data_IF_731605736842
#
_entry.id   IF_731605736842
#
_cell.length_a   1.000
_cell.length_b   1.000
_cell.length_c   1.000
_cell.angle_alpha   90.00
_cell.angle_beta   90.00
_cell.angle_gamma   90.00
#
_symmetry.space_group_name_H-M   'P 1'
#
loop_
_entity.id
_entity.type
_entity.pdbx_description
1 polymer ?
#
# COMPACT_ATOMS: atom_id res chain seq x y z
N UNK A 1 19.42 55.83 37.10
CA UNK A 1 19.54 55.11 35.65
C UNK A 1 19.14 53.15 35.87
N UNK A 2 20.41 52.70 37.00
CA UNK A 2 20.72 51.34 37.26
C UNK A 2 19.47 50.40 37.59
N UNK A 3 18.56 51.04 38.19
CA UNK A 3 17.00 50.17 38.67
C UNK A 3 16.32 49.49 37.40
N UNK A 4 16.18 50.95 36.41
CA UNK A 4 14.97 50.53 35.21
C UNK A 4 15.79 49.61 34.66
N UNK A 5 17.20 49.44 34.55
CA UNK A 5 17.72 48.23 33.64
C UNK A 5 17.68 47.02 34.13
N UNK A 6 17.53 46.70 35.50
CA UNK A 6 17.29 45.08 36.40
C UNK A 6 15.98 45.16 36.03
N UNK A 7 15.11 45.56 36.11
CA UNK A 7 13.74 45.49 35.75
C UNK A 7 13.31 45.15 34.59
N UNK A 8 13.90 45.60 33.25
CA UNK A 8 13.79 44.86 32.21
C UNK A 8 14.53 43.93 32.00
N UNK A 9 15.28 43.53 32.18
CA UNK A 9 16.28 42.37 31.89
C UNK A 9 15.42 41.41 32.68
N UNK A 10 14.70 41.02 33.95
CA UNK A 10 13.91 40.37 34.66
C UNK A 10 12.54 40.09 34.10
N UNK A 11 11.86 41.30 33.36
CA UNK A 11 10.66 40.97 32.32
C UNK A 11 10.91 40.15 31.08
N UNK A 12 12.63 40.30 30.48
CA UNK A 12 12.60 39.76 29.40
C UNK A 12 12.80 38.48 29.81
N UNK A 13 13.80 37.20 31.14
CA UNK A 13 13.65 36.30 31.64
C UNK A 13 12.58 35.74 32.07
N UNK A 14 11.41 36.25 32.17
CA UNK A 14 10.35 35.72 32.60
C UNK A 14 9.26 35.41 31.42
N UNK A 15 9.23 36.24 30.31
CA UNK A 15 8.81 36.07 28.96
C UNK A 15 10.07 35.02 28.33
N UNK A 16 11.59 34.87 28.09
CA UNK A 16 11.46 33.93 27.49
C UNK A 16 11.71 32.44 28.25
N UNK A 17 11.46 32.47 29.44
CA UNK A 17 10.74 31.41 30.58
C UNK A 17 9.32 30.88 30.21
N UNK A 18 8.24 31.92 29.40
CA UNK A 18 7.16 31.24 29.40
C UNK A 18 7.34 30.60 27.94
N UNK A 19 8.20 31.30 26.68
CA UNK A 19 7.89 30.92 25.80
C UNK A 19 8.84 29.15 26.01
N UNK A 20 9.89 29.26 26.51
CA UNK A 20 10.17 27.69 26.57
C UNK A 20 9.68 26.63 27.23
N UNK A 21 8.63 26.85 28.34
CA UNK A 21 7.10 26.32 29.03
C UNK A 21 6.26 26.30 28.15
N UNK A 22 5.92 26.83 27.25
CA UNK A 22 5.26 26.51 26.19
C UNK A 22 5.61 25.25 24.98
N UNK A 23 7.19 25.75 24.46
CA UNK A 23 7.21 24.85 23.48
C UNK A 23 7.94 23.17 24.22
N UNK A 24 8.04 23.12 25.59
CA UNK A 24 8.46 21.82 26.21
C UNK A 24 6.98 21.69 26.48
N UNK A 25 6.21 22.26 26.57
CA UNK A 25 4.41 21.81 26.78
C UNK A 25 4.14 21.27 25.29
N UNK A 26 4.20 21.98 23.83
CA UNK A 26 3.79 21.84 22.52
C UNK A 26 4.66 20.17 22.35
N UNK A 27 6.19 20.63 22.52
CA UNK A 27 6.60 18.63 22.76
C UNK A 27 6.19 17.95 23.27
N UNK A 28 5.46 17.87 24.24
CA UNK A 28 5.62 17.06 25.13
C UNK A 28 3.63 16.31 24.87
N UNK A 29 2.77 17.32 23.94
CA UNK A 29 1.40 17.13 23.33
C UNK A 29 2.26 16.43 22.41
N UNK A 30 2.69 16.37 21.61
CA UNK A 30 3.57 15.40 20.37
C UNK A 30 3.99 14.29 20.55
N UNK A 31 4.91 14.90 21.46
CA UNK A 31 5.27 12.92 21.68
C UNK A 31 4.17 12.04 22.87
N UNK A 32 3.09 12.53 23.36
CA UNK A 32 2.08 12.06 23.91
C UNK A 32 1.02 11.46 22.91
N UNK A 33 0.48 12.26 21.66
CA UNK A 33 0.18 12.20 20.92
C UNK A 33 0.73 10.78 19.77
N UNK A 34 1.46 11.22 19.72
CA UNK A 34 2.81 10.06 18.86
C UNK A 34 2.43 8.91 19.64
N UNK A 35 2.63 8.38 20.91
CA UNK A 35 2.58 7.09 21.54
C UNK A 35 0.86 6.62 21.82
N UNK A 36 0.64 7.63 21.52
CA UNK A 36 -1.03 7.44 21.84
C UNK A 36 -1.13 6.38 20.10
N UNK A 37 -1.28 7.24 19.28
CA UNK A 37 -1.38 7.02 17.62
C UNK A 37 -0.70 6.02 17.30
N UNK A 38 0.65 5.49 18.36
CA UNK A 38 1.36 4.14 18.19
C UNK A 38 0.65 3.04 18.87
N UNK A 39 -0.33 3.00 19.81
CA UNK A 39 -0.75 2.55 20.31
C UNK A 39 -2.24 2.16 19.71
N UNK A 40 -2.92 2.90 19.31
CA UNK A 40 -4.35 3.07 19.20
C UNK A 40 -4.47 2.65 18.06
N UNK A 41 -3.43 2.25 16.75
CA UNK A 41 -3.33 2.04 15.38
C UNK A 41 -1.95 0.52 15.75
N UNK A 42 -3.07 -0.95 15.69
CA UNK A 42 -2.06 -1.81 15.78
C UNK A 42 -1.74 -1.78 14.46
N UNK A 43 -0.51 -2.47 14.09
CA UNK A 43 -0.47 -2.85 12.44
C UNK A 43 -0.74 -3.67 11.73
N UNK A 44 -1.23 -3.52 10.91
CA UNK A 44 -2.33 -4.93 10.63
C UNK A 44 -1.79 -6.38 10.68
N UNK A 45 -2.54 -7.25 10.92
CA UNK A 45 -2.40 -8.56 11.46
C UNK A 45 -2.08 -9.20 9.88
N UNK A 46 -1.21 -9.57 9.73
CA UNK A 46 -0.56 -10.89 8.68
C UNK A 46 -1.22 -12.04 8.75
N UNK A 47 -2.24 -12.44 7.91
CA UNK A 47 -2.43 -13.83 8.37
C UNK A 47 -1.24 -14.45 7.99
N UNK A 48 -1.05 -15.62 8.70
CA UNK A 48 0.28 -16.54 8.27
C UNK A 48 -0.42 -17.45 7.40
N UNK A 49 1.08 -17.17 6.23
CA UNK A 49 0.57 -17.72 5.27
C UNK A 49 0.52 -19.32 5.18
N UNK A 50 0.48 -20.05 5.77
CA UNK A 50 0.08 -21.36 6.20
C UNK A 50 -1.84 -21.63 6.13
N UNK A 51 -1.99 -20.61 6.87
CA UNK A 51 -3.66 -20.72 7.15
C UNK A 51 -4.18 -21.28 5.39
N UNK A 52 -4.37 -20.97 4.06
CA UNK A 52 -4.19 -20.96 3.04
C UNK A 52 -3.87 -22.35 2.58
N UNK A 53 -3.11 -22.99 3.07
CA UNK A 53 -2.66 -24.24 2.52
C UNK A 53 -3.55 -25.59 1.63
N UNK A 54 -4.67 -25.50 2.38
CA UNK A 54 -5.57 -26.24 2.37
C UNK A 54 -6.74 -26.02 1.73
N UNK A 55 -7.03 -25.35 1.05
CA UNK A 55 -7.90 -25.30 -0.25
C UNK A 55 -6.97 -26.16 -1.19
N UNK A 56 -7.57 -26.91 -2.08
CA UNK A 56 -6.96 -27.35 -3.37
C UNK A 56 -7.14 -26.18 -4.68
N UNK A 57 -6.60 -25.43 -4.25
CA UNK A 57 -6.06 -24.59 -5.40
C UNK A 57 -5.18 -25.22 -6.94
N UNK A 58 -6.36 -25.24 -7.78
CA UNK A 58 -6.22 -25.39 -9.21
C UNK A 58 -4.67 -24.87 -9.74
N UNK A 59 -3.89 -25.24 -9.31
CA UNK A 59 -2.20 -24.74 -9.81
C UNK A 59 -2.18 -24.98 -11.25
N UNK A 60 -1.77 -23.70 -12.12
CA UNK A 60 -1.49 -23.89 -13.58
C UNK A 60 -0.94 -24.96 -13.68
N UNK A 61 -0.98 -25.65 -14.74
CA UNK A 61 -0.44 -26.83 -15.21
C UNK A 61 1.49 -25.86 -15.38
N UNK A 62 2.43 -26.81 -14.36
CA UNK A 62 3.67 -26.66 -14.66
C UNK A 62 4.42 -25.90 -13.81
N UNK A 63 3.66 -25.24 -12.62
CA UNK A 63 4.35 -24.72 -11.33
C UNK A 63 4.51 -25.62 -10.33
N UNK A 64 5.94 -26.29 -9.83
CA UNK A 64 5.41 -27.18 -8.58
C UNK A 64 5.06 -26.67 -7.43
N UNK A 65 4.43 -26.81 -6.33
CA UNK A 65 4.25 -26.50 -5.28
C UNK A 65 5.57 -26.60 -4.56
N UNK A 66 5.83 -25.40 -4.76
CA UNK A 66 7.59 -24.74 -3.56
C UNK A 66 7.15 -24.41 -2.50
N UNK A 67 7.27 -25.14 -1.56
CA UNK A 67 6.90 -24.82 -0.06
C UNK A 67 8.03 -23.12 0.15
N UNK A 68 7.65 -22.37 -0.48
CA UNK A 68 7.90 -20.59 0.09
C UNK A 68 7.41 -20.24 0.76
N UNK A 69 8.23 -20.49 2.20
CA UNK A 69 7.96 -19.67 3.73
C UNK A 69 7.93 -18.22 3.13
N UNK A 70 6.78 -17.44 3.44
CA UNK A 70 7.03 -16.23 3.37
C UNK A 70 7.78 -15.79 4.30
N UNK A 71 8.91 -14.08 4.01
CA UNK A 71 9.15 -13.57 5.32
C UNK A 71 8.87 -12.87 6.32
N UNK A 72 8.97 -13.00 7.12
CA UNK A 72 8.53 -12.49 8.62
C UNK A 72 8.43 -10.79 7.86
N UNK A 73 7.37 -10.08 8.71
CA UNK A 73 7.27 -8.55 8.58
C UNK A 73 7.53 -7.91 7.02
N UNK A 74 7.05 -9.13 5.20
CA UNK A 74 6.73 -8.29 4.53
C UNK A 74 5.03 -8.91 4.03
N UNK A 75 5.00 -7.48 3.87
CA UNK A 75 3.62 -6.67 3.54
C UNK A 75 2.92 -7.20 1.45
N UNK A 76 2.14 -7.48 1.05
CA UNK A 76 1.89 -7.83 -0.19
C UNK A 76 0.36 -6.76 -0.48
N UNK A 77 0.51 -6.50 -1.82
CA UNK A 77 -0.46 -5.52 -2.21
C UNK A 77 -0.83 -5.99 -3.68
N UNK A 78 -1.82 -6.27 -3.81
CA UNK A 78 -2.39 -5.50 -5.19
C UNK A 78 -3.18 -4.63 -5.32
N UNK A 79 -2.52 -3.97 -6.31
CA UNK A 79 -2.26 -2.38 -6.96
C UNK A 79 -3.23 -2.67 -8.35
N UNK A 80 -4.75 -2.71 -8.28
CA UNK A 80 -4.97 -2.55 -9.59
C UNK A 80 -6.33 -1.94 -10.04
N UNK A 81 -6.27 -1.31 -11.29
CA UNK A 81 -7.09 0.06 -11.51
C UNK A 81 -7.81 -0.98 -12.77
N UNK A 82 -9.19 -0.59 -12.41
CA UNK A 82 -10.14 -1.37 -13.40
C UNK A 82 -10.79 -0.56 -14.34
N UNK A 83 -11.30 -0.79 -15.47
CA UNK A 83 -11.98 0.23 -16.04
C UNK A 83 -13.32 0.29 -15.91
N UNK A 84 -13.93 1.42 -16.01
CA UNK A 84 -15.18 1.78 -15.42
C UNK A 84 -16.64 1.56 -16.64
N UNK A 85 -15.79 1.38 -17.97
CA UNK A 85 -16.61 0.37 -18.80
C UNK A 85 -16.95 -0.67 -18.93
N UNK A 86 -15.65 -1.65 -18.81
CA UNK A 86 -15.80 -2.68 -19.19
C UNK A 86 -15.80 -3.52 -17.77
N UNK A 87 -15.15 -3.05 -17.04
CA UNK A 87 -14.97 -3.55 -15.53
C UNK A 87 -13.67 -4.16 -15.13
N UNK A 88 -12.97 -4.77 -16.38
CA UNK A 88 -11.50 -5.26 -16.43
C UNK A 88 -10.82 -4.23 -15.66
N UNK A 89 -9.76 -5.31 -14.99
CA UNK A 89 -8.54 -4.59 -13.99
C UNK A 89 -7.31 -4.52 -15.71
N UNK A 90 -7.43 -3.38 -16.13
CA UNK A 90 -6.44 -3.10 -17.25
C UNK A 90 -4.47 -2.86 -16.57
N UNK A 91 -4.80 -2.62 -15.30
CA UNK A 91 -3.06 -2.53 -14.68
C UNK A 91 -3.58 -3.05 -13.64
N UNK A 92 -2.25 -4.68 -13.33
CA UNK A 92 -2.84 -5.25 -12.14
C UNK A 92 -0.96 -5.29 -12.13
N UNK A 93 -0.33 -5.43 -10.46
CA UNK A 93 0.88 -5.34 -10.05
C UNK A 93 0.34 -5.78 -8.90
N UNK A 94 1.64 -6.58 -8.36
CA UNK A 94 1.68 -7.68 -7.05
C UNK A 94 3.40 -6.47 -6.15
N UNK A 95 2.40 -5.54 -5.65
CA UNK A 95 3.77 -4.80 -4.30
C UNK A 95 4.06 -5.73 -3.22
N UNK A 96 5.00 -5.53 -3.14
CA UNK A 96 5.56 -6.18 -1.77
C UNK A 96 6.53 -5.35 -1.03
N UNK A 97 6.55 -4.68 -0.02
CA UNK A 97 7.26 -4.03 1.07
C UNK A 97 7.79 -5.34 2.35
N UNK A 98 9.18 -4.97 1.97
CA UNK A 98 9.80 -5.77 2.82
C UNK A 98 10.28 -5.09 4.12
N UNK A 99 9.91 -4.66 5.41
CA UNK A 99 9.53 -3.90 6.55
C UNK A 99 11.31 -4.23 6.97
N UNK A 100 11.90 -4.91 7.51
CA UNK A 100 13.37 -4.92 7.54
C UNK A 100 14.51 -4.30 6.79
N UNK A 101 14.35 -4.91 5.81
CA UNK A 101 15.34 -3.92 4.45
C UNK A 101 14.72 -2.72 3.71
N UNK A 102 13.49 -1.75 4.55
CA UNK A 102 12.70 -0.94 3.95
C UNK A 102 12.93 -0.90 1.93
N UNK A 103 12.34 -1.85 1.68
CA UNK A 103 12.72 -2.42 0.56
C UNK A 103 11.68 -2.52 -0.13
N UNK A 104 11.22 -1.19 -1.16
CA UNK A 104 9.82 -1.98 -2.33
C UNK A 104 10.30 -2.86 -3.13
N UNK A 105 9.07 -3.64 -3.82
CA UNK A 105 9.30 -3.94 -4.69
C UNK A 105 7.87 -4.75 -5.56
N UNK A 106 7.99 -4.21 -6.83
CA UNK A 106 7.04 -3.56 -7.70
C UNK A 106 7.17 -5.11 -9.00
N UNK A 107 6.02 -5.88 -8.99
CA UNK A 107 5.68 -6.96 -10.38
C UNK A 107 4.37 -6.49 -11.00
N UNK A 108 4.80 -6.16 -11.84
CA UNK A 108 3.23 -5.71 -13.10
C UNK A 108 3.21 -7.43 -13.58
N UNK A 109 1.88 -7.43 -14.05
CA UNK A 109 1.49 -8.75 -14.25
C UNK A 109 0.45 -8.05 -15.56
N UNK A 110 0.73 -8.61 -16.74
CA UNK A 110 0.27 -8.05 -18.44
C UNK A 110 -1.20 -8.64 -18.49
N UNK A 111 -1.95 -8.16 -18.37
CA UNK A 111 -3.51 -8.33 -18.59
C UNK A 111 -4.40 -9.34 -19.07
N UNK A 112 -2.96 -9.57 -20.70
CA UNK A 112 -3.66 -10.56 -20.95
C UNK A 112 -3.05 -12.08 -21.12
N UNK A 113 -2.71 -12.08 -19.57
CA UNK A 113 -2.27 -13.60 -19.14
C UNK A 113 -3.13 -14.29 -18.55
N UNK A 114 -3.12 -15.84 -19.27
CA UNK A 114 -4.14 -16.72 -19.08
C UNK A 114 -4.35 -17.12 -17.33
N UNK A 115 -5.09 -17.72 -16.85
CA UNK A 115 -5.25 -17.75 -15.94
C UNK A 115 -6.85 -19.13 -15.71
N UNK A 116 -6.69 -19.64 -14.82
CA UNK A 116 -7.97 -20.93 -14.60
C UNK A 116 -8.71 -20.37 -13.55
N UNK A 117 -10.00 -19.80 -13.95
CA UNK A 117 -11.05 -19.17 -13.17
C UNK A 117 -12.22 -20.15 -13.20
N UNK A 118 -12.74 -20.65 -12.19
CA UNK A 118 -13.96 -21.23 -11.93
C UNK A 118 -13.94 -22.56 -13.86
N UNK A 119 -12.80 -23.06 -13.06
CA UNK A 119 -12.28 -24.41 -14.19
C UNK A 119 -12.34 -23.96 -15.70
N UNK A 120 -12.28 -22.65 -16.26
CA UNK A 120 -12.21 -22.40 -17.50
C UNK A 120 -10.86 -21.22 -17.12
N UNK A 121 -10.34 -21.02 -18.75
CA UNK A 121 -8.84 -20.56 -18.95
C UNK A 121 -9.84 -19.14 -19.79
N UNK A 122 -9.13 -18.25 -18.60
CA UNK A 122 -9.44 -16.41 -18.95
C UNK A 122 -8.23 -15.64 -19.00
N UNK A 123 -8.53 -14.71 -19.18
CA UNK A 123 -7.56 -13.48 -19.57
C UNK A 123 -7.76 -12.84 -17.94
N UNK A 124 -6.31 -13.05 -17.37
CA UNK A 124 -6.47 -12.19 -15.76
C UNK A 124 -7.46 -11.24 -15.56
N UNK A 125 -7.22 -9.71 -16.29
CA UNK A 125 -7.76 -8.86 -16.54
C UNK A 125 -9.65 -8.75 -16.04
N UNK A 126 -10.13 -9.88 -16.46
CA UNK A 126 -11.21 -10.57 -16.94
C UNK A 126 -12.08 -10.99 -15.63
N UNK A 127 -11.04 -11.65 -14.76
CA UNK A 127 -11.44 -11.98 -13.27
C UNK A 127 -11.76 -10.88 -12.25
N UNK A 128 -11.78 -9.90 -12.56
CA UNK A 128 -11.99 -8.37 -11.64
C UNK A 128 -13.55 -8.79 -12.32
N UNK A 129 -14.27 -8.31 -12.97
CA UNK A 129 -15.36 -7.63 -13.57
C UNK A 129 -16.27 -9.41 -13.25
N UNK A 130 -15.64 -11.00 -13.81
CA UNK A 130 -16.46 -12.14 -13.66
C UNK A 130 -16.46 -12.56 -12.08
N UNK A 131 -15.69 -12.08 -11.13
CA UNK A 131 -15.72 -11.69 -9.38
C UNK A 131 -16.56 -11.25 -8.95
N UNK A 132 -17.20 -10.23 -9.91
CA UNK A 132 -18.19 -9.29 -9.32
C UNK A 132 -17.83 -8.06 -8.93
N UNK A 133 -16.64 -7.78 -9.45
CA UNK A 133 -15.92 -5.96 -9.47
C UNK A 133 -15.50 -6.15 -7.92
N UNK A 134 -15.72 -4.86 -7.09
CA UNK A 134 -15.30 -4.47 -5.87
C UNK A 134 -15.66 -5.49 -4.94
N UNK A 135 -16.75 -6.19 -4.67
CA UNK A 135 -17.39 -7.03 -3.49
C UNK A 135 -16.32 -8.26 -3.62
N UNK A 136 -16.61 -8.79 -4.70
CA UNK A 136 -16.06 -10.56 -4.98
C UNK A 136 -14.78 -10.38 -6.18
N UNK A 137 -14.93 -9.60 -6.94
CA UNK A 137 -13.56 -9.09 -7.94
C UNK A 137 -12.25 -9.12 -7.27
N UNK A 138 -12.41 -8.32 -6.36
CA UNK A 138 -11.16 -8.29 -5.64
C UNK A 138 -10.52 -9.67 -4.97
N UNK A 139 -11.05 -10.63 -4.40
CA UNK A 139 -10.28 -11.24 -3.95
C UNK A 139 -10.25 -12.34 -4.74
N UNK A 140 -11.30 -12.61 -5.98
CA UNK A 140 -11.02 -13.49 -7.06
C UNK A 140 -9.74 -13.25 -8.04
N UNK A 141 -9.09 -11.99 -7.98
CA UNK A 141 -8.49 -11.29 -8.51
C UNK A 141 -6.81 -11.53 -8.04
N UNK A 142 -7.10 -11.81 -6.29
CA UNK A 142 -5.85 -11.84 -5.69
C UNK A 142 -5.61 -13.04 -5.65
N UNK A 143 -6.77 -14.32 -5.82
CA UNK A 143 -6.73 -15.77 -5.85
C UNK A 143 -6.15 -15.70 -7.12
N UNK A 144 -6.37 -15.30 -8.63
CA UNK A 144 -5.55 -15.55 -9.68
C UNK A 144 -4.04 -14.93 -9.56
N UNK A 145 -3.98 -14.00 -8.89
CA UNK A 145 -2.71 -13.22 -9.11
C UNK A 145 -1.36 -14.38 -7.93
N UNK A 146 -2.24 -14.72 -7.32
CA UNK A 146 -1.89 -15.90 -6.07
C UNK A 146 -1.37 -17.14 -6.82
N UNK A 147 -2.29 -18.06 -7.60
CA UNK A 147 -2.15 -19.01 -8.61
C UNK A 147 -1.07 -18.91 -9.85
N UNK A 148 -0.65 -17.62 -10.06
CA UNK A 148 0.94 -17.39 -11.01
C UNK A 148 1.76 -17.11 -10.10
N UNK A 149 1.87 -16.20 -9.08
CA UNK A 149 2.99 -15.67 -8.64
C UNK A 149 3.59 -16.96 -7.52
N UNK A 150 2.76 -17.58 -6.83
CA UNK A 150 2.67 -18.34 -5.45
C UNK A 150 2.67 -17.62 -4.41
N UNK A 151 1.86 -16.30 -4.50
CA UNK A 151 1.82 -15.35 -3.55
C UNK A 151 0.51 -14.46 -3.12
N UNK A 152 -0.22 -15.11 -2.75
CA UNK A 152 -1.55 -13.88 -2.66
C UNK A 152 -1.78 -13.12 -2.02
N UNK A 153 -1.89 -11.58 -2.32
CA UNK A 153 -1.62 -10.67 -2.02
C UNK A 153 -2.09 -10.38 -0.32
N UNK A 154 -1.89 -9.65 0.34
CA UNK A 154 -2.76 -9.69 1.88
C UNK A 154 -3.49 -7.98 1.83
N UNK A 155 -3.32 -7.45 1.31
CA UNK A 155 -3.77 -6.32 0.86
C UNK A 155 -4.19 -5.51 -0.64
N UNK A 156 -5.24 -5.15 -0.79
CA UNK A 156 -5.45 -4.75 -2.07
C UNK A 156 -5.43 -2.85 -2.46
N UNK A 157 -5.08 -2.03 -3.40
CA UNK A 157 -5.76 -0.72 -3.93
C UNK A 157 -5.60 -0.62 -5.07
N UNK A 158 -7.31 0.00 -5.07
CA UNK A 158 -7.78 0.00 -6.52
C UNK A 158 -8.29 1.45 -6.45
N UNK A 159 -7.30 1.81 -7.97
CA UNK A 159 -6.98 3.04 -8.21
C UNK A 159 -7.60 3.19 -9.85
N UNK A 160 -8.99 4.62 -10.08
CA UNK A 160 -9.68 5.07 -10.48
C UNK A 160 -8.06 5.52 -11.15
N UNK A 161 -8.84 5.68 -13.02
CA UNK A 161 -7.82 6.31 -14.15
C UNK A 161 -7.58 7.87 -13.40
N UNK A 162 -8.71 8.47 -13.04
CA UNK A 162 -8.60 9.73 -13.11
C UNK A 162 -7.64 10.21 -11.99
N UNK A 163 -7.68 8.97 -10.65
CA UNK A 163 -6.85 9.59 -9.31
C UNK A 163 -5.45 9.13 -9.55
N UNK A 164 -5.11 8.83 -10.89
CA UNK A 164 -3.66 8.94 -11.63
C UNK A 164 -3.44 10.01 -12.14
N UNK A 165 -4.54 10.50 -12.68
CA UNK A 165 -3.88 11.86 -13.50
C UNK A 165 -3.88 12.64 -12.61
N UNK A 166 -4.56 12.54 -11.39
CA UNK A 166 -4.36 14.06 -10.12
C UNK A 166 -2.91 13.37 -9.26
N UNK A 167 -2.95 12.50 -9.19
CA UNK A 167 -1.71 12.19 -8.02
C UNK A 167 -0.42 12.50 -9.88
N UNK A 168 -0.66 12.51 -10.33
CA UNK A 168 0.78 13.11 -11.27
C UNK A 168 0.42 14.35 -11.15
N UNK A 169 -0.37 15.51 -11.30
CA UNK A 169 -0.55 16.47 -10.81
C UNK A 169 0.40 16.88 -9.96
N UNK A 170 -0.34 16.42 -8.62
CA UNK A 170 0.39 16.55 -7.52
C UNK A 170 1.98 16.24 -7.09
N UNK A 171 2.49 15.61 -8.09
CA UNK A 171 3.86 15.85 -7.84
C UNK A 171 4.28 16.37 -8.87
N UNK A 172 3.80 17.20 -9.78
CA UNK A 172 4.45 17.75 -10.68
C UNK A 172 4.49 17.53 -11.69
N UNK A 173 3.82 16.70 -12.21
CA UNK A 173 4.26 15.93 -13.53
C UNK A 173 5.32 14.51 -13.81
N UNK A 174 5.56 13.97 -14.74
CA UNK A 174 6.55 12.88 -15.21
C UNK A 174 6.53 13.21 -16.32
N UNK A 175 8.61 13.39 -16.42
CA UNK A 175 9.08 13.43 -17.62
C UNK A 175 9.08 11.90 -18.54
N UNK A 176 8.60 11.82 -19.52
CA UNK A 176 8.61 10.66 -19.94
C UNK A 176 9.06 11.04 -21.92
N UNK A 177 10.28 10.40 -22.26
CA UNK A 177 10.37 10.57 -23.86
C UNK A 177 9.39 9.71 -24.59
N UNK A 178 8.88 10.04 -25.13
CA UNK A 178 8.23 9.35 -26.48
C UNK A 178 8.50 8.98 -27.49
N UNK A 179 8.92 7.87 -27.54
CA UNK A 179 9.51 7.24 -28.54
C UNK A 179 9.23 7.45 -30.19
N UNK A 180 7.44 7.56 -30.02
CA UNK A 180 6.88 7.89 -31.74
C UNK A 180 5.88 8.93 -31.26
N UNK A 181 5.05 9.81 -32.27
CA UNK A 181 4.13 10.39 -32.41
C UNK A 181 3.24 10.11 -32.18
N UNK A 182 2.26 10.00 -31.16
CA UNK A 182 0.85 9.53 -31.26
C UNK A 182 0.03 10.46 -31.73
#
# INVERSE_FOLDING_TARGET
MAKQKKRRLKKKYRVLRGIYAAVVAVAAVIVIGYGVYKVAVPAPEMKPAAANATQEEEVAPGMEQGSHTRREQTYTFLLACPDQVSGNADAIMLVTYDVPNQKLSVMSLPRDTYVIYNGRTVMINSVYSRGGGEEGGVEALKKAVGSLTGVTPDFYVLVEWEAVGELVDAIGGVYFDVPRRM
#
